data_IF_068820181301
#
_entry.id   IF_068820181301
#
_cell.length_a   1.000
_cell.length_b   1.000
_cell.length_c   1.000
_cell.angle_alpha   90.00
_cell.angle_beta   90.00
_cell.angle_gamma   90.00
#
_symmetry.space_group_name_H-M   'P 1'
#
loop_
_entity.id
_entity.type
_entity.pdbx_description
1 polymer ?
#
# COMPACT_ATOMS: atom_id res chain seq x y z
N UNK A 1 -12.28 16.38 12.63
CA UNK A 1 -12.30 15.51 12.38
C UNK A 1 -11.20 15.08 11.15
N UNK A 2 -10.55 13.93 11.61
CA UNK A 2 -9.18 13.29 10.89
C UNK A 2 -9.78 12.04 10.76
N UNK A 3 -10.72 12.29 9.68
CA UNK A 3 -10.39 11.07 8.58
C UNK A 3 -9.16 10.59 7.76
N UNK A 4 -9.01 9.55 8.68
CA UNK A 4 -7.59 9.26 8.27
C UNK A 4 -7.68 8.34 6.57
N UNK A 5 -7.43 9.37 5.85
CA UNK A 5 -7.37 9.37 4.32
C UNK A 5 -6.34 9.08 3.63
N UNK A 6 -6.57 7.66 3.29
CA UNK A 6 -5.49 6.68 3.20
C UNK A 6 -4.92 7.49 1.08
N UNK A 7 -5.26 8.77 1.18
CA UNK A 7 -4.53 8.72 -0.57
C UNK A 7 -3.30 8.33 -1.09
N UNK A 8 -2.16 8.79 0.20
CA UNK A 8 -1.15 8.28 -0.42
C UNK A 8 -1.39 7.06 -0.33
N UNK A 9 -1.46 6.03 0.50
CA UNK A 9 -1.47 4.87 -0.45
C UNK A 9 -2.48 4.40 -1.47
N UNK A 10 -3.58 5.09 -1.82
CA UNK A 10 -4.53 4.96 -2.90
C UNK A 10 -3.33 5.28 -4.12
N UNK A 11 -2.60 6.69 -3.79
CA UNK A 11 -1.72 6.94 -5.16
C UNK A 11 -1.33 5.82 -5.42
N UNK A 12 -0.25 5.36 -4.82
CA UNK A 12 0.73 4.41 -4.43
C UNK A 12 0.45 3.29 -5.35
N UNK A 13 -1.25 2.31 -4.77
CA UNK A 13 -1.78 1.56 -5.44
C UNK A 13 -2.38 1.63 -7.03
N UNK A 14 -2.77 3.14 -6.90
CA UNK A 14 -3.19 3.59 -8.53
C UNK A 14 -1.84 3.46 -9.75
N UNK A 15 -0.73 4.01 -9.03
CA UNK A 15 0.67 3.37 -9.25
C UNK A 15 1.13 1.97 -9.99
N UNK A 16 0.31 1.29 -8.88
CA UNK A 16 1.18 -0.23 -8.98
C UNK A 16 0.37 -0.67 -10.07
N UNK A 17 -1.41 -0.34 -10.22
CA UNK A 17 -1.93 -1.22 -11.27
C UNK A 17 -1.86 -0.54 -12.31
N UNK A 18 -1.28 0.45 -12.90
CA UNK A 18 -1.18 1.25 -14.18
C UNK A 18 0.17 0.17 -14.49
N UNK A 19 1.17 -0.35 -13.97
CA UNK A 19 2.25 -0.83 -14.31
C UNK A 19 2.68 -1.94 -14.07
N UNK A 20 1.38 -2.64 -13.43
CA UNK A 20 1.03 -3.98 -13.24
C UNK A 20 -0.34 -4.44 -13.47
N UNK A 21 -0.20 -5.61 -14.00
CA UNK A 21 -1.22 -6.54 -14.37
C UNK A 21 -1.62 -7.70 -13.36
N UNK A 22 -1.20 -7.55 -12.60
CA UNK A 22 -0.63 -9.00 -11.75
C UNK A 22 -1.62 -8.74 -10.60
N UNK A 23 -1.79 -8.89 -9.33
CA UNK A 23 -2.03 -9.11 -7.89
C UNK A 23 -1.01 -8.45 -7.30
N UNK A 24 -1.19 -7.63 -6.38
CA UNK A 24 -0.23 -7.81 -5.42
C UNK A 24 0.88 -8.85 -4.99
N UNK A 25 1.87 -8.66 -5.01
CA UNK A 25 2.73 -10.44 -4.08
C UNK A 25 3.98 -9.51 -3.40
N UNK A 26 4.43 -10.00 -2.24
CA UNK A 26 5.50 -8.73 -1.10
C UNK A 26 6.68 -8.55 -2.32
N UNK A 27 7.17 -9.44 -2.79
CA UNK A 27 8.17 -9.22 -3.91
C UNK A 27 7.51 -7.69 -4.86
N UNK A 28 6.67 -7.78 -5.72
CA UNK A 28 5.91 -6.82 -6.09
C UNK A 28 6.00 -5.45 -6.00
N UNK A 29 5.28 -5.71 -4.14
CA UNK A 29 5.39 -4.79 -3.59
C UNK A 29 6.45 -3.82 -3.09
N UNK A 30 7.35 -4.65 -2.31
CA UNK A 30 8.72 -3.88 -2.31
C UNK A 30 9.54 -3.25 -3.86
N UNK A 31 9.61 -3.96 -4.45
CA UNK A 31 10.00 -3.32 -5.96
C UNK A 31 9.56 -2.02 -6.31
N UNK A 32 8.19 -2.43 -6.17
CA UNK A 32 7.01 -0.67 -6.77
C UNK A 32 7.58 0.02 -5.91
N UNK A 33 7.87 -0.17 -4.56
CA UNK A 33 7.68 0.60 -3.23
C UNK A 33 9.27 1.41 -3.27
N UNK A 34 10.50 0.82 -3.37
CA UNK A 34 11.97 0.96 -4.27
C UNK A 34 11.73 1.65 -5.71
N UNK A 35 11.16 1.97 -6.05
CA UNK A 35 10.41 2.42 -7.60
C UNK A 35 10.10 4.09 -7.16
N UNK A 36 8.89 3.62 -5.88
CA UNK A 36 8.28 5.33 -5.70
C UNK A 36 9.16 5.68 -4.96
N UNK A 37 9.69 5.37 -4.18
CA UNK A 37 10.89 6.25 -3.09
C UNK A 37 11.61 6.98 -4.24
N UNK A 38 12.23 6.63 -4.99
CA UNK A 38 12.60 7.43 -6.31
C UNK A 38 12.14 8.38 -6.93
N UNK A 39 10.93 8.47 -7.35
CA UNK A 39 9.84 9.50 -7.84
C UNK A 39 9.47 10.65 -6.92
N UNK A 40 9.01 9.59 -5.61
CA UNK A 40 8.69 11.16 -4.73
C UNK A 40 9.23 11.95 -3.86
N UNK A 41 8.72 12.22 -3.03
CA UNK A 41 9.40 13.57 -1.72
C UNK A 41 9.77 12.50 -0.86
N UNK A 42 10.43 12.73 -0.24
CA UNK A 42 10.87 11.90 1.41
C UNK A 42 9.48 12.18 2.20
N UNK A 43 8.68 13.51 2.48
CA UNK A 43 7.61 13.50 2.90
C UNK A 43 6.15 12.35 2.47
N UNK A 44 6.17 12.24 1.06
CA UNK A 44 4.82 11.34 0.88
C UNK A 44 5.60 10.01 1.32
N UNK A 45 6.77 9.69 1.08
CA UNK A 45 6.99 8.44 1.12
C UNK A 45 7.12 7.78 2.87
N UNK A 46 7.41 9.05 3.81
CA UNK A 46 6.89 8.50 5.27
C UNK A 46 5.62 8.65 5.09
N UNK A 47 4.92 9.24 5.04
CA UNK A 47 3.29 9.34 4.38
C UNK A 47 2.69 7.95 4.45
N UNK A 48 3.68 7.64 3.57
CA UNK A 48 3.28 6.07 3.08
C UNK A 48 3.47 5.18 4.10
N UNK A 49 4.67 5.02 4.44
CA UNK A 49 5.06 4.06 5.46
C UNK A 49 3.99 4.13 6.55
N UNK A 50 4.10 5.51 7.17
CA UNK A 50 2.86 5.38 8.02
C UNK A 50 1.65 4.74 7.73
N UNK A 51 0.77 5.03 6.96
CA UNK A 51 -0.44 4.58 6.36
C UNK A 51 0.16 2.87 6.25
N UNK A 52 0.60 2.18 5.65
CA UNK A 52 0.91 1.08 5.31
C UNK A 52 1.13 0.17 7.57
N UNK A 53 1.94 1.05 8.09
CA UNK A 53 1.91 0.71 9.64
C UNK A 53 0.37 0.83 10.24
N UNK A 54 -0.36 1.88 9.64
CA UNK A 54 -1.90 1.82 10.28
C UNK A 54 -2.91 0.90 10.59
N UNK A 55 -2.68 0.11 8.97
CA UNK A 55 -3.02 -1.10 8.37
C UNK A 55 -2.99 -2.26 9.34
N UNK A 56 -1.67 -2.40 9.85
CA UNK A 56 -1.60 -3.32 10.91
C UNK A 56 -1.89 -2.97 12.27
N UNK A 57 -2.20 -1.82 13.07
CA UNK A 57 -2.69 -1.83 14.15
C UNK A 57 -4.30 -1.47 14.36
N UNK A 58 -4.96 -1.44 12.85
CA UNK A 58 -6.47 -0.73 12.80
C UNK A 58 -7.05 -2.00 12.47
N UNK A 59 -8.20 -2.18 12.45
CA UNK A 59 -9.25 -2.44 11.56
C UNK A 59 -9.15 -1.80 10.74
N UNK A 60 -9.18 -3.06 9.55
CA UNK A 60 -8.84 -2.36 8.01
C UNK A 60 -10.46 -1.75 7.71
N UNK A 61 -10.40 -0.45 7.33
CA UNK A 61 -11.18 0.37 7.20
C UNK A 61 -11.99 0.42 5.78
N UNK A 62 -13.47 0.42 5.46
CA UNK A 62 -14.10 0.77 4.11
C UNK A 62 -13.21 0.80 3.02
N UNK A 63 -12.49 2.03 3.66
CA UNK A 63 -11.09 2.49 2.60
C UNK A 63 -10.26 1.67 2.09
N UNK A 64 -9.57 0.77 2.67
CA UNK A 64 -8.84 -0.50 2.35
C UNK A 64 -9.62 -1.08 1.09
N UNK A 65 -10.52 -1.57 1.30
CA UNK A 65 -11.09 -2.59 0.72
C UNK A 65 -11.70 -1.69 -0.77
N UNK A 66 -12.33 -0.63 -0.52
CA UNK A 66 -12.62 0.00 -1.67
C UNK A 66 -11.25 0.51 -2.63
N UNK A 67 -10.22 1.02 -1.82
CA UNK A 67 -8.61 0.33 -2.65
C UNK A 67 -8.38 -0.53 -3.35
N UNK A 68 -8.24 -1.70 -2.68
CA UNK A 68 -7.94 -2.42 -3.23
C UNK A 68 -8.90 -3.53 -4.13
N UNK A 69 -10.57 -3.32 -4.12
CA UNK A 69 -11.43 -3.47 -5.55
C UNK A 69 -10.64 -2.60 -6.68
N UNK A 70 -10.62 -1.20 -6.73
CA UNK A 70 -10.01 -0.66 -7.54
C UNK A 70 -8.85 -0.92 -8.29
N UNK A 71 -7.75 -1.19 -7.54
CA UNK A 71 -6.29 -1.02 -7.63
C UNK A 71 -5.54 -2.34 -7.51
N UNK A 72 -6.40 -3.14 -6.55
CA UNK A 72 -5.60 -4.49 -6.19
C UNK A 72 -5.62 -5.50 -7.44
N UNK A 73 -5.92 -5.06 -8.50
CA UNK A 73 -5.95 -6.07 -9.03
C UNK A 73 -6.29 -7.78 -9.03
N UNK A 74 -7.51 -7.80 -8.10
CA UNK A 74 -8.25 -8.54 -7.69
C UNK A 74 -7.88 -9.46 -6.70
N UNK A 75 -6.57 -8.67 -5.61
CA UNK A 75 -6.08 -9.51 -4.70
C UNK A 75 -7.42 -9.23 -3.26
N UNK A 76 -7.25 -10.34 -2.34
CA UNK A 76 -8.49 -10.30 -1.59
C UNK A 76 -7.89 -9.24 -0.45
N UNK A 77 -8.78 -8.58 0.71
CA UNK A 77 -8.29 -8.11 1.80
C UNK A 77 -7.25 -8.89 2.73
N UNK A 78 -7.40 -10.10 3.12
CA UNK A 78 -7.27 -11.40 3.73
C UNK A 78 -6.13 -12.00 3.11
N UNK A 79 -5.95 -11.79 1.45
CA UNK A 79 -4.52 -11.72 0.98
C UNK A 79 -3.32 -11.04 1.28
N UNK A 80 -3.94 -9.43 1.14
CA UNK A 80 -3.40 -8.54 1.52
C UNK A 80 -2.97 -8.16 2.48
N UNK A 81 -3.32 -8.44 3.97
CA UNK A 81 -3.30 -8.53 5.05
C UNK A 81 -2.06 -9.99 5.28
N UNK A 82 -1.83 -10.43 5.07
CA UNK A 82 -0.42 -11.27 4.75
C UNK A 82 1.10 -10.91 4.30
N UNK A 83 0.43 -9.81 3.72
CA UNK A 83 1.76 -9.04 2.69
C UNK A 83 2.01 -7.99 3.83
N UNK A 84 1.06 -7.13 4.73
CA UNK A 84 1.50 -5.82 5.53
C UNK A 84 2.51 -6.40 6.63
N UNK A 85 2.75 -7.14 7.00
CA UNK A 85 3.98 -7.29 7.83
C UNK A 85 5.30 -7.61 7.70
N UNK A 86 5.81 -8.28 6.27
CA UNK A 86 6.88 -9.03 5.93
C UNK A 86 7.21 -7.47 5.03
N UNK A 87 6.02 -6.76 4.46
CA UNK A 87 6.42 -5.10 3.82
C UNK A 87 6.78 -4.47 4.48
N UNK A 88 6.47 -3.74 5.75
CA UNK A 88 6.86 -3.19 6.29
C UNK A 88 8.40 -3.46 7.44
N UNK A 89 8.81 -4.74 7.58
CA UNK A 89 9.95 -5.12 7.37
C UNK A 89 11.03 -5.25 6.42
N UNK A 90 10.36 -4.99 5.71
CA UNK A 90 11.28 -5.06 4.68
C UNK A 90 11.24 -3.16 3.58
N UNK A 91 10.60 -2.38 4.13
CA UNK A 91 10.14 -1.11 3.55
C UNK A 91 11.08 0.09 4.72
N UNK A 92 11.13 -0.63 5.68
CA UNK A 92 11.24 0.39 6.63
C UNK A 92 12.81 0.31 7.51
N UNK A 93 13.32 -0.53 6.89
CA UNK A 93 15.10 -0.89 6.98
C UNK A 93 16.04 0.85 6.13
#
# INVERSE_FOLDING_TARGET
MSEDNFVTFEHYMAMYSVNNNLPPSLERLVEHFELYRTMESNEIVHELIKQIVLFKNHEFTSELVEILEMYGNGISLEQFRVLIDPLINAISK
#
